data_IF_089882227203
#
_entry.id   IF_089882227203
#
_cell.length_a   1.000
_cell.length_b   1.000
_cell.length_c   1.000
_cell.angle_alpha   90.00
_cell.angle_beta   90.00
_cell.angle_gamma   90.00
#
_symmetry.space_group_name_H-M   'P 1'
#
loop_
_entity.id
_entity.type
_entity.pdbx_description
1 polymer ?
#
# COMPACT_ATOMS: atom_id res chain seq x y z
N UNK A 1 -16.48 -7.74 5.48
CA UNK A 1 -15.49 -6.39 4.86
C UNK A 1 -16.43 -6.05 4.05
N UNK A 2 -16.49 -4.45 3.93
CA UNK A 2 -17.24 -3.87 3.02
C UNK A 2 -16.09 -3.32 1.49
N UNK A 3 -16.63 -3.57 0.81
CA UNK A 3 -15.79 -3.61 -0.92
C UNK A 3 -15.46 -1.99 -1.00
N UNK A 4 -16.28 -1.20 -0.69
CA UNK A 4 -16.49 0.19 -0.54
C UNK A 4 -15.15 0.56 0.15
N UNK A 5 -14.77 0.19 1.20
CA UNK A 5 -13.09 0.56 1.70
C UNK A 5 -11.92 0.05 0.90
N UNK A 6 -11.91 -1.13 0.47
CA UNK A 6 -11.07 -1.09 -1.22
C UNK A 6 -11.00 0.06 -2.00
N UNK A 7 -12.50 0.45 -2.57
CA UNK A 7 -12.45 1.36 -3.52
C UNK A 7 -12.09 2.76 -3.17
N UNK A 8 -12.43 3.23 -1.78
CA UNK A 8 -12.24 4.41 -0.99
C UNK A 8 -10.62 4.71 -0.96
N UNK A 9 -10.03 3.47 -0.58
CA UNK A 9 -8.95 3.32 -0.28
C UNK A 9 -7.33 3.10 -0.78
N UNK A 10 -8.06 2.00 -1.96
CA UNK A 10 -7.22 1.56 -3.14
C UNK A 10 -7.21 1.98 -4.69
N UNK A 11 -7.84 2.82 -4.33
CA UNK A 11 -8.41 3.16 -5.89
C UNK A 11 -7.08 3.13 -6.52
N UNK A 12 -6.26 4.01 -6.41
CA UNK A 12 -4.98 4.20 -6.79
C UNK A 12 -4.21 2.88 -7.58
N UNK A 13 -4.45 1.92 -6.94
CA UNK A 13 -3.54 0.46 -6.89
C UNK A 13 -4.19 -0.35 -7.70
N UNK A 14 -5.88 -0.36 -7.26
CA UNK A 14 -7.03 -1.46 -8.45
C UNK A 14 -6.81 -0.60 -9.72
N UNK A 15 -6.72 1.05 -10.02
CA UNK A 15 -6.27 1.29 -11.36
C UNK A 15 -5.18 0.95 -12.18
N UNK A 16 -4.29 0.33 -11.03
CA UNK A 16 -2.56 0.14 -11.45
C UNK A 16 -1.40 1.13 -11.82
N UNK A 17 -1.92 2.63 -10.88
CA UNK A 17 -1.19 3.77 -11.00
C UNK A 17 -0.16 3.41 -9.98
N UNK A 18 -0.48 3.21 -8.54
CA UNK A 18 0.16 2.58 -7.70
C UNK A 18 0.32 1.46 -7.46
N UNK A 19 1.43 0.59 -6.97
CA UNK A 19 1.42 -0.29 -6.32
C UNK A 19 1.29 -1.39 -4.77
N UNK A 20 0.77 -0.03 -3.92
CA UNK A 20 0.38 -0.64 -3.20
C UNK A 20 -0.14 0.68 -1.92
N UNK A 21 -1.52 0.22 -1.47
CA UNK A 21 -2.00 0.85 -0.57
C UNK A 21 -2.14 0.22 0.97
N UNK A 22 -1.72 0.60 1.88
CA UNK A 22 -2.03 0.62 3.49
C UNK A 22 -3.47 1.44 3.92
N UNK A 23 -4.36 0.62 4.90
CA UNK A 23 -5.70 1.35 5.09
C UNK A 23 -6.03 0.38 6.37
N UNK A 24 -6.53 1.06 7.26
CA UNK A 24 -7.48 0.42 8.27
C UNK A 24 -8.89 -0.03 8.13
N UNK A 25 -9.14 -1.55 8.27
CA UNK A 25 -10.57 -2.12 7.95
C UNK A 25 -11.11 -2.38 9.27
N UNK A 26 -12.58 -1.70 9.76
CA UNK A 26 -13.18 -2.53 10.80
C UNK A 26 -13.16 -3.67 10.75
N UNK A 27 -12.98 -4.56 12.41
CA UNK A 27 -12.37 -5.54 12.56
C UNK A 27 -13.04 -5.95 14.01
N UNK A 28 -13.97 -6.76 13.75
CA UNK A 28 -14.73 -7.12 14.74
C UNK A 28 -14.60 -8.97 15.01
N UNK A 29 -14.68 -9.69 13.91
CA UNK A 29 -14.29 -10.66 13.87
C UNK A 29 -13.34 -11.11 13.07
N UNK A 30 -11.84 -11.91 13.57
CA UNK A 30 -10.82 -11.91 12.57
C UNK A 30 -10.70 -13.31 11.51
N UNK A 31 -11.67 -14.18 11.96
CA UNK A 31 -11.79 -15.23 11.26
C UNK A 31 -13.03 -14.88 10.13
N UNK A 32 -13.98 -13.90 10.35
CA UNK A 32 -14.81 -13.50 9.15
C UNK A 32 -13.86 -12.83 8.08
N UNK A 33 -12.85 -11.93 8.61
CA UNK A 33 -12.49 -10.73 7.92
C UNK A 33 -11.38 -11.45 7.05
N UNK A 34 -10.91 -12.56 7.89
CA UNK A 34 -9.54 -13.53 7.32
C UNK A 34 -10.97 -14.56 5.81
N UNK A 35 -11.91 -14.54 5.90
CA UNK A 35 -12.74 -15.50 5.09
C UNK A 35 -12.62 -14.13 3.84
N UNK A 36 -13.57 -13.20 4.02
CA UNK A 36 -13.36 -12.05 3.41
C UNK A 36 -12.75 -11.44 2.72
N UNK A 37 -10.95 -11.72 3.36
CA UNK A 37 -10.12 -11.22 2.32
C UNK A 37 -9.75 -12.62 0.97
N UNK A 38 -10.03 -13.74 1.99
CA UNK A 38 -9.77 -15.02 1.03
C UNK A 38 -10.70 -14.75 -0.31
N UNK A 39 -11.90 -14.57 -0.29
CA UNK A 39 -13.27 -14.72 -1.04
C UNK A 39 -12.59 -13.19 -1.98
N UNK A 40 -12.35 -12.33 -1.93
CA UNK A 40 -11.70 -11.19 -2.58
C UNK A 40 -10.33 -11.32 -3.32
N UNK A 41 -9.45 -11.74 -2.92
CA UNK A 41 -8.26 -12.66 -3.64
C UNK A 41 -8.53 -13.44 -4.35
N UNK A 42 -9.70 -14.70 -4.30
CA UNK A 42 -9.80 -14.85 -5.63
C UNK A 42 -10.49 -14.27 -6.93
N UNK A 43 -11.32 -13.05 -6.50
CA UNK A 43 -11.60 -12.11 -7.68
C UNK A 43 -10.52 -10.77 -8.22
N UNK A 44 -9.25 -11.02 -7.10
CA UNK A 44 -8.50 -9.93 -7.53
C UNK A 44 -7.46 -10.30 -7.48
N UNK A 45 -6.85 -11.70 -7.78
CA UNK A 45 -5.95 -12.02 -7.97
C UNK A 45 -5.68 -12.77 -9.67
N UNK A 46 -6.66 -12.72 -10.40
CA UNK A 46 -6.44 -12.68 -11.67
C UNK A 46 -6.30 -11.17 -12.56
N UNK A 47 -6.34 -10.45 -11.57
CA UNK A 47 -6.13 -8.73 -12.23
C UNK A 47 -4.76 -8.44 -11.36
N UNK A 48 -4.38 -9.31 -11.22
CA UNK A 48 -2.92 -8.81 -10.75
C UNK A 48 -2.70 -8.64 -9.25
N UNK A 49 -3.40 -8.54 -8.28
CA UNK A 49 -3.99 -7.53 -7.23
C UNK A 49 -3.85 -8.90 -6.24
N UNK A 50 -3.43 -8.38 -4.56
CA UNK A 50 -3.12 -9.64 -3.75
C UNK A 50 -3.80 -8.11 -2.32
N UNK A 51 -4.84 -8.68 -1.69
CA UNK A 51 -4.87 -8.35 -0.39
C UNK A 51 -4.25 -9.16 0.98
N UNK A 52 -3.81 -8.76 1.58
CA UNK A 52 -3.52 -9.13 3.35
C UNK A 52 -3.44 -8.42 4.09
N UNK A 53 -3.79 -9.09 5.56
CA UNK A 53 -3.30 -8.18 6.75
C UNK A 53 -2.34 -7.95 7.04
N UNK A 54 -1.65 -7.06 7.25
CA UNK A 54 -0.46 -6.81 8.30
C UNK A 54 -0.59 -6.78 9.54
N UNK A 55 -1.50 -6.44 10.72
CA UNK A 55 -2.01 -6.26 11.70
C UNK A 55 -3.56 -6.01 12.09
N UNK A 56 -3.15 -6.93 13.40
CA UNK A 56 -4.97 -7.10 14.20
C UNK A 56 -4.62 -6.17 15.54
N UNK A 57 -5.38 -5.40 15.39
CA UNK A 57 -5.68 -4.13 16.91
C UNK A 57 -7.07 -4.38 17.08
N UNK A 58 -7.60 -4.06 18.46
CA UNK A 58 -8.63 -3.93 19.09
C UNK A 58 -9.66 -3.19 17.66
N UNK A 59 -10.49 -4.07 17.89
CA UNK A 59 -11.88 -3.08 16.33
C UNK A 59 -11.49 -3.02 15.16
N UNK A 60 -10.19 -3.35 14.57
CA UNK A 60 -9.38 -2.83 13.31
C UNK A 60 -8.57 -4.10 13.31
N UNK A 61 -8.70 -4.09 11.50
CA UNK A 61 -6.94 -4.26 11.47
C UNK A 61 -6.40 -3.76 10.02
N UNK A 62 -5.61 -3.25 10.01
CA UNK A 62 -4.47 -2.82 8.96
C UNK A 62 -4.16 -3.84 7.75
N UNK A 63 -4.75 -3.04 6.71
CA UNK A 63 -5.04 -3.95 5.05
C UNK A 63 -3.44 -3.24 3.98
N UNK A 64 -3.62 -4.45 3.75
CA UNK A 64 -2.29 -3.94 2.52
C UNK A 64 -2.25 -4.91 1.73
N UNK A 65 -3.45 -3.57 0.34
CA UNK A 65 -3.46 -4.11 -1.42
C UNK A 65 -2.30 -3.77 -2.09
N UNK A 66 -2.05 -4.67 -2.85
CA UNK A 66 -0.43 -4.68 -3.73
C UNK A 66 -1.05 -4.96 -4.72
N UNK A 67 -0.14 -4.65 -6.06
CA UNK A 67 0.45 -5.22 -7.08
C UNK A 67 1.71 -5.95 -7.47
N UNK A 68 2.19 -7.59 -6.76
CA UNK A 68 2.83 -8.13 -6.93
C UNK A 68 4.29 -7.85 -7.72
N UNK A 69 3.81 -7.60 -9.20
CA UNK A 69 4.21 -7.51 -10.48
C UNK A 69 4.73 -5.84 -10.21
N UNK A 70 4.39 -4.76 -9.98
CA UNK A 70 4.24 -3.54 -9.48
C UNK A 70 5.51 -3.31 -8.31
N UNK A 71 5.28 -4.03 -7.19
CA UNK A 71 6.45 -4.65 -5.77
C UNK A 71 7.64 -4.80 -6.47
N UNK A 72 7.55 -6.32 -7.05
CA UNK A 72 8.72 -6.33 -7.46
C UNK A 72 9.58 -5.76 -8.39
N UNK A 73 8.93 -4.87 -9.13
CA UNK A 73 9.88 -3.83 -9.98
C UNK A 73 10.12 -2.74 -9.00
N UNK A 74 9.46 -2.01 -8.15
CA UNK A 74 9.72 -0.85 -7.19
C UNK A 74 10.98 -1.35 -6.22
N UNK A 75 10.57 -2.47 -5.26
CA UNK A 75 11.74 -2.98 -4.80
C UNK A 75 13.64 -3.03 -5.45
N UNK A 76 13.47 -3.56 -6.66
CA UNK A 76 14.81 -3.59 -7.60
C UNK A 76 15.39 -2.03 -7.50
N UNK A 77 14.80 -1.04 -7.52
CA UNK A 77 15.30 0.34 -7.34
C UNK A 77 16.73 -0.22 -6.14
N UNK A 78 17.81 0.55 -7.24
CA UNK A 78 19.04 0.29 -5.95
C UNK A 78 18.81 1.32 -4.89
N UNK A 79 18.24 2.12 -4.84
CA UNK A 79 18.08 2.96 -3.23
C UNK A 79 17.02 2.29 -2.33
N UNK A 80 16.18 1.79 -3.33
CA UNK A 80 15.24 1.39 -2.47
C UNK A 80 15.39 -0.17 -1.89
N UNK A 81 16.29 -1.16 -2.49
CA UNK A 81 16.68 -2.03 -2.39
C UNK A 81 17.90 -1.81 -0.97
N UNK A 82 18.69 -0.76 -1.24
CA UNK A 82 19.63 -0.56 0.00
C UNK A 82 18.93 0.23 1.12
N UNK A 83 18.01 0.77 1.21
CA UNK A 83 17.18 1.33 2.41
C UNK A 83 16.67 0.08 3.17
N UNK A 84 15.94 -0.85 2.66
CA UNK A 84 15.74 -2.14 2.48
C UNK A 84 16.68 -3.45 3.27
N UNK A 85 17.59 -3.18 3.02
CA UNK A 85 18.83 -3.84 3.44
C UNK A 85 19.19 -2.97 4.73
N UNK A 86 18.90 -1.65 4.89
CA UNK A 86 19.61 -1.27 6.38
C UNK A 86 18.28 -1.39 7.28
N UNK A 87 17.54 -1.80 6.72
CA UNK A 87 16.00 -2.17 7.62
C UNK A 87 16.07 -3.54 8.13
N UNK A 88 17.22 -4.18 7.82
CA UNK A 88 17.07 -5.80 8.02
C UNK A 88 16.58 -6.51 6.90
N UNK A 89 16.19 -6.07 5.52
CA UNK A 89 15.71 -7.30 4.99
C UNK A 89 17.32 -7.41 4.07
N UNK A 90 16.96 -8.78 3.73
CA UNK A 90 18.38 -9.48 2.93
C UNK A 90 17.71 -9.28 1.76
N UNK A 91 19.29 -9.70 0.45
CA UNK A 91 18.75 -9.73 -0.89
C UNK A 91 17.45 -11.03 -0.96
N UNK A 92 16.34 -10.98 -0.71
CA UNK A 92 14.97 -11.48 -0.60
C UNK A 92 14.53 -11.08 -2.06
N UNK A 93 13.55 -12.71 -2.24
CA UNK A 93 12.33 -12.05 -3.46
C UNK A 93 11.37 -11.53 -2.86
N UNK A 94 10.95 -11.00 -3.26
CA UNK A 94 9.31 -9.66 -3.22
C UNK A 94 8.65 -10.54 -2.27
N UNK A 95 8.22 -11.52 -2.62
CA UNK A 95 7.57 -12.32 -1.58
C UNK A 95 8.06 -12.52 -0.15
N UNK A 96 9.33 -12.80 -0.01
CA UNK A 96 9.38 -12.85 1.49
C UNK A 96 9.94 -11.47 2.05
N UNK A 97 10.20 -10.74 1.16
CA UNK A 97 10.02 -8.91 1.78
C UNK A 97 8.71 -8.40 1.91
N UNK A 98 7.52 -9.06 1.67
CA UNK A 98 6.34 -8.87 2.30
C UNK A 98 6.03 -10.08 3.75
N UNK A 99 6.54 -11.21 2.99
CA UNK A 99 6.46 -12.08 4.38
C UNK A 99 7.33 -11.08 6.11
N UNK A 100 8.39 -11.01 5.77
CA UNK A 100 8.81 -9.96 6.74
C UNK A 100 8.48 -8.45 6.80
N UNK A 101 7.53 -8.01 6.19
CA UNK A 101 7.21 -7.05 6.00
C UNK A 101 5.83 -7.40 7.25
N UNK A 102 4.96 -8.11 7.02
CA UNK A 102 3.96 -8.89 8.11
C UNK A 102 4.48 -9.04 9.45
N UNK A 103 5.38 -9.89 9.54
CA UNK A 103 6.54 -9.90 10.67
C UNK A 103 6.23 -8.59 11.56
N UNK A 104 7.38 -7.74 10.98
CA UNK A 104 7.71 -6.67 11.42
C UNK A 104 6.19 -5.59 12.13
N UNK A 105 5.11 -5.83 11.56
CA UNK A 105 4.15 -5.33 11.84
C UNK A 105 3.69 -6.17 13.00
N UNK A 106 3.73 -7.10 13.25
CA UNK A 106 2.91 -7.77 14.57
C UNK A 106 3.97 -7.91 15.20
N UNK A 107 5.31 -8.10 15.44
CA UNK A 107 6.52 -8.17 16.27
C UNK A 107 6.94 -6.94 16.95
N UNK A 108 6.73 -5.96 16.12
CA UNK A 108 7.40 -4.61 16.83
C UNK A 108 6.04 -3.76 16.75
N UNK A 109 6.32 -2.79 18.31
CA UNK A 109 5.99 -1.94 18.74
C UNK A 109 5.85 -0.60 17.98
N UNK A 110 7.16 -0.88 17.71
CA UNK A 110 7.01 1.00 16.35
C UNK A 110 6.55 0.34 14.76
N UNK A 111 6.36 1.30 14.21
CA UNK A 111 6.02 1.63 12.63
C UNK A 111 6.98 0.89 12.07
N UNK A 112 7.04 0.63 11.14
CA UNK A 112 8.37 -0.09 9.85
C UNK A 112 7.59 1.36 8.66
N UNK A 113 9.15 2.69 8.83
CA UNK A 113 8.82 3.53 8.14
C UNK A 113 9.13 2.88 6.90
N UNK A 114 9.95 1.30 6.59
CA UNK A 114 10.47 1.36 5.12
C UNK A 114 9.20 0.85 4.60
N UNK A 115 8.09 0.98 5.06
CA UNK A 115 6.85 0.64 4.55
C UNK A 115 6.02 1.61 3.04
N UNK A 116 6.89 2.73 3.29
CA UNK A 116 6.90 3.79 2.11
C UNK A 116 7.17 3.10 1.03
N UNK A 117 8.48 2.46 0.51
CA UNK A 117 8.72 1.71 -0.46
C UNK A 117 7.84 0.62 -0.67
N UNK A 118 7.14 -0.43 0.06
CA UNK A 118 5.91 -1.19 -0.50
C UNK A 118 4.51 0.08 -0.80
N UNK A 119 4.97 0.84 -1.00
CA UNK A 119 3.48 2.17 -0.95
C UNK A 119 3.63 2.67 -2.40
N UNK A 120 4.73 2.18 -3.17
CA UNK A 120 5.90 3.55 -4.19
C UNK A 120 5.89 4.65 -3.58
N UNK A 121 5.72 5.17 -2.33
CA UNK A 121 6.91 6.20 -2.11
C UNK A 121 8.21 6.23 -2.53
N UNK A 122 8.78 7.46 -3.07
CA UNK A 122 9.66 7.84 -3.76
C UNK A 122 11.14 7.00 -2.37
N UNK A 123 12.08 6.52 -2.68
CA UNK A 123 12.77 6.48 -1.54
C UNK A 123 13.49 7.43 -1.25
N UNK A 124 13.76 8.31 -1.70
CA UNK A 124 15.03 9.29 -1.45
C UNK A 124 13.57 10.30 -0.13
N UNK A 125 12.45 10.19 -0.42
CA UNK A 125 11.14 10.57 0.35
C UNK A 125 11.16 9.53 1.96
N UNK A 126 11.42 8.70 1.31
CA UNK A 126 11.52 7.13 2.45
C UNK A 126 12.58 7.48 3.23
N UNK A 127 14.36 7.83 2.60
CA UNK A 127 15.04 8.06 3.28
C UNK A 127 15.06 8.84 3.96
N UNK A 128 14.81 10.29 3.39
CA UNK A 128 14.50 11.59 4.37
C UNK A 128 13.63 11.39 5.99
N UNK A 129 12.33 10.75 5.50
CA UNK A 129 11.77 10.24 6.63
C UNK A 129 12.44 9.89 7.71
N UNK A 130 13.17 8.50 7.54
CA UNK A 130 13.69 7.86 8.50
C UNK A 130 14.98 8.87 8.87
N UNK A 131 15.41 9.58 8.05
CA UNK A 131 16.75 9.96 8.84
C UNK A 131 16.28 11.56 9.87
N UNK A 132 15.06 12.34 9.34
CA UNK A 132 14.81 13.35 10.02
C UNK A 132 13.84 13.03 11.06
N UNK A 133 13.43 11.95 11.44
CA UNK A 133 12.51 11.78 12.48
C UNK A 133 11.26 12.21 11.94
N UNK A 134 10.75 12.21 10.85
CA UNK A 134 9.55 12.92 10.32
C UNK A 134 10.03 14.63 10.24
N UNK A 135 10.60 14.99 10.62
CA UNK A 135 10.96 16.61 10.19
C UNK A 135 11.47 16.86 9.11
N UNK A 136 11.87 18.31 9.16
CA UNK A 136 12.50 18.69 7.55
C UNK A 136 12.11 18.33 6.22
N UNK A 137 10.94 18.00 6.10
CA UNK A 137 10.09 18.09 5.11
C UNK A 137 9.71 19.44 4.50
N UNK A 138 9.94 19.09 3.04
CA UNK A 138 9.52 20.28 2.03
C UNK A 138 7.72 20.28 1.94
N UNK A 139 7.17 20.13 2.01
CA UNK A 139 5.72 19.66 1.71
C UNK A 139 5.15 18.29 2.46
N UNK A 140 4.08 18.32 2.85
CA UNK A 140 3.32 17.17 3.36
C UNK A 140 1.84 17.01 2.23
N UNK A 141 1.15 15.56 1.84
CA UNK A 141 0.39 15.42 1.15
C UNK A 141 -0.39 14.38 1.63
N UNK A 142 -0.04 12.87 0.61
CA UNK A 142 -0.54 11.84 0.91
C UNK A 142 1.09 10.85 1.74
N UNK A 143 2.30 11.93 1.66
CA UNK A 143 3.18 10.83 2.48
C UNK A 143 4.28 12.60 2.80
N UNK A 144 5.62 12.44 3.77
CA UNK A 144 6.15 13.71 3.86
C UNK A 144 7.63 13.74 2.55
N UNK A 145 6.99 15.08 1.58
CA UNK A 145 8.10 14.72 0.71
C UNK A 145 9.62 15.60 0.78
N UNK A 146 10.80 14.91 0.68
CA UNK A 146 12.05 15.23 1.00
C UNK A 146 12.75 15.49 -0.24
N UNK A 147 12.64 14.51 -1.70
CA UNK A 147 12.83 14.58 -2.47
C UNK A 147 12.13 15.84 -3.63
N UNK A 148 11.80 15.69 -4.36
CA UNK A 148 11.33 16.19 -5.64
C UNK A 148 9.52 16.83 -5.18
N UNK A 149 9.56 18.22 -5.02
CA UNK A 149 8.14 18.53 -4.31
C UNK A 149 7.01 18.61 -5.40
N UNK A 150 7.40 19.12 -7.06
CA UNK A 150 6.65 19.07 -7.95
C UNK A 150 6.28 18.03 -8.58
N UNK A 151 6.95 16.96 -8.65
CA UNK A 151 6.63 15.54 -8.64
C UNK A 151 5.64 15.27 -7.88
N UNK A 152 6.14 15.01 -6.66
CA UNK A 152 5.15 14.46 -5.32
C UNK A 152 3.90 15.15 -5.85
N UNK A 153 3.23 16.87 -5.71
CA UNK A 153 2.76 17.64 -6.01
C UNK A 153 1.56 16.63 -6.84
N UNK A 154 2.48 16.51 -8.13
CA UNK A 154 1.63 15.62 -9.18
C UNK A 154 1.22 14.39 -9.44
N UNK A 155 1.74 13.47 -8.52
CA UNK A 155 1.17 12.20 -7.93
C UNK A 155 0.32 12.69 -6.88
N UNK A 156 0.23 13.59 -6.37
CA UNK A 156 -0.81 13.79 -4.95
C UNK A 156 -2.11 13.97 -6.09
N UNK A 157 -2.02 14.62 -6.77
CA UNK A 157 -3.16 15.46 -7.44
C UNK A 157 -4.10 13.83 -8.13
N UNK A 158 -3.10 13.67 -8.74
CA UNK A 158 -3.56 12.36 -9.74
C UNK A 158 -3.70 11.04 -8.87
N UNK A 159 -3.26 10.60 -7.71
CA UNK A 159 -3.97 9.75 -7.10
C UNK A 159 -5.53 10.04 -6.41
N UNK A 160 -5.52 11.29 -5.59
CA UNK A 160 -6.93 11.97 -5.69
C UNK A 160 -7.72 12.01 -6.71
N UNK A 161 -7.71 12.53 -7.68
CA UNK A 161 -8.72 12.29 -8.95
C UNK A 161 -8.79 10.95 -9.09
N UNK A 162 -8.34 10.19 -9.24
CA UNK A 162 -8.47 8.76 -9.27
C UNK A 162 -9.46 8.17 -7.98
N UNK A 163 -9.13 8.34 -6.84
CA UNK A 163 -9.95 8.19 -5.88
C UNK A 163 -11.45 8.58 -6.36
N UNK A 164 -11.22 10.07 -6.20
CA UNK A 164 -13.02 10.64 -6.62
C UNK A 164 -13.30 9.62 -7.93
N UNK A 165 -12.58 9.50 -9.03
CA UNK A 165 -13.42 9.10 -10.52
C UNK A 165 -14.43 7.29 -10.15
N UNK A 166 -13.06 6.51 -9.27
CA UNK A 166 -13.29 5.58 -8.75
C UNK A 166 -14.83 5.29 -7.62
N UNK A 167 -14.79 6.25 -6.67
CA UNK A 167 -15.96 6.57 -5.77
C UNK A 167 -16.89 6.62 -6.46
N UNK A 168 -17.03 7.47 -7.66
CA UNK A 168 -18.22 7.64 -8.40
C UNK A 168 -18.79 6.58 -9.35
N UNK A 169 -17.54 5.83 -9.98
CA UNK A 169 -17.95 4.90 -10.56
C UNK A 169 -18.50 3.49 -9.85
N UNK A 170 -18.02 2.93 -8.17
CA UNK A 170 -18.86 2.69 -7.83
C UNK A 170 -19.92 3.06 -7.52
N UNK A 171 -20.53 4.08 -6.86
CA UNK A 171 -21.76 4.38 -6.51
C UNK A 171 -22.41 4.44 -7.61
N UNK A 172 -22.15 4.32 -9.35
CA UNK A 172 -22.68 4.04 -10.22
C UNK A 172 -23.20 2.66 -10.28
N UNK A 173 -22.57 2.13 -9.50
CA UNK A 173 -23.30 0.37 -9.16
C UNK A 173 -21.96 -0.33 -10.09
N UNK A 174 -20.83 0.24 -10.30
CA UNK A 174 -19.99 -0.82 -11.28
C UNK A 174 -19.35 -1.75 -9.85
N UNK A 175 -19.37 -3.42 -10.64
CA UNK A 175 -18.58 -4.08 -9.51
C UNK A 175 -16.94 -3.56 -8.72
N UNK A 176 -16.64 -4.07 -7.86
CA UNK A 176 -15.01 -4.27 -7.40
C UNK A 176 -14.15 -4.74 -9.39
N UNK A 177 -14.27 -5.73 -9.68
CA UNK A 177 -14.00 -6.53 -10.35
C UNK A 177 -13.54 -5.46 -11.90
N UNK A 178 -14.42 -4.61 -12.16
CA UNK A 178 -14.93 -3.68 -13.11
C UNK A 178 -13.58 -2.58 -12.87
N UNK A 179 -13.80 -2.69 -11.73
CA UNK A 179 -12.79 -1.29 -11.13
C UNK A 179 -11.23 -1.59 -11.07
N UNK A 180 -10.91 -2.73 -10.95
CA UNK A 180 -9.77 -3.59 -10.76
C UNK A 180 -9.18 -3.93 -12.15
N UNK A 181 -8.43 -2.81 -12.81
CA UNK A 181 -7.30 -2.79 -13.88
C UNK A 181 -6.29 -4.20 -13.60
N UNK A 182 -6.39 -5.29 -15.10
CA UNK A 182 -5.61 -5.99 -15.34
C UNK A 182 -4.71 -4.81 -15.77
N UNK A 183 -3.35 -5.26 -14.86
CA UNK A 183 -1.86 -4.87 -15.26
C UNK A 183 -0.75 -6.02 -15.10
#
# INVERSE_FOLDING_TARGET
MSEEILVRQGAPTLAGIKTGSLFPCPCEDREELLSDIMKLNRRLSPKGLCLLPLRFLPGQALLYLYRPAGLRRDLRDVQASELLRQAGYGDESCERCVARLVCRFRESSEFPHEVGLFLSYPPEDVKGFINHCANGFKCAGLWKVYGDEEKARSLFEKYRKCTEIYCTLWQSGLKLEQLAVAV
#
